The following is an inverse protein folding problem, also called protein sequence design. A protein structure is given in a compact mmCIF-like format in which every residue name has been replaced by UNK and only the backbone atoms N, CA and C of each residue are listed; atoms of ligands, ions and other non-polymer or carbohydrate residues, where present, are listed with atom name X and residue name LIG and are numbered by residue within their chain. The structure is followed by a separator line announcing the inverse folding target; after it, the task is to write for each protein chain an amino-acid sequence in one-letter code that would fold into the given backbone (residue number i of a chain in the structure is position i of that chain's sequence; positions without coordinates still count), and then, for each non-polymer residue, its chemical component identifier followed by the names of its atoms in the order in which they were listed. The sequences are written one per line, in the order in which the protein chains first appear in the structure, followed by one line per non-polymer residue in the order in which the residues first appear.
data_IF_646987461533
#
_entry.id   IF_646987461533
#
_cell.length_a   1.000
_cell.length_b   1.000
_cell.length_c   1.000
_cell.angle_alpha   90.00
_cell.angle_beta   90.00
_cell.angle_gamma   90.00
#
_symmetry.space_group_name_H-M   'P 1'
#
loop_
_entity.id
_entity.type
_entity.pdbx_description
1 polymer ?
#
# COMPACT_ATOMS: atom_id res chain seq x y z
N UNK A 1 -0.02 6.09 19.82
CA UNK A 1 1.15 6.13 18.73
C UNK A 1 -0.04 6.02 17.17
N UNK A 2 0.23 7.11 16.35
CA UNK A 2 -0.54 7.29 15.53
C UNK A 2 -0.25 5.43 14.46
N UNK A 3 -1.39 5.17 13.76
CA UNK A 3 -1.10 3.48 13.18
C UNK A 3 -0.78 3.69 12.36
N UNK A 4 0.24 4.59 11.33
CA UNK A 4 0.16 4.45 10.10
C UNK A 4 1.49 3.98 9.20
N UNK A 5 0.99 4.09 7.66
CA UNK A 5 1.60 3.39 7.17
C UNK A 5 2.10 4.13 6.17
N UNK A 6 3.83 4.68 6.18
CA UNK A 6 4.20 5.68 5.22
C UNK A 6 4.49 4.49 3.69
N UNK A 7 4.43 5.03 2.90
CA UNK A 7 4.38 4.58 1.68
C UNK A 7 5.20 5.47 0.83
N UNK A 8 6.39 5.53 -0.20
CA UNK A 8 7.47 6.35 -1.15
C UNK A 8 6.73 5.40 -2.34
N UNK A 9 6.13 5.80 -3.43
CA UNK A 9 5.96 5.99 -4.48
C UNK A 9 7.11 6.91 -5.39
N UNK A 10 7.19 6.49 -6.40
CA UNK A 10 7.71 7.03 -7.91
C UNK A 10 6.62 6.48 -8.73
N UNK A 11 6.24 7.49 -9.67
CA UNK A 11 4.89 7.26 -10.55
C UNK A 11 5.37 8.46 -11.99
N UNK A 12 4.41 8.23 -12.58
CA UNK A 12 4.92 9.20 -14.23
C UNK A 12 3.10 10.02 -14.15
N UNK A 13 3.04 10.76 -14.84
CA UNK A 13 2.37 11.98 -14.96
C UNK A 13 2.91 13.10 -13.86
N UNK A 14 1.51 13.69 -12.90
CA UNK A 14 1.35 14.85 -12.51
C UNK A 14 0.88 16.09 -12.48
N UNK A 15 0.36 16.31 -13.94
CA UNK A 15 -0.81 17.38 -14.13
C UNK A 15 -1.49 17.17 -13.94
N UNK A 16 -2.34 16.18 -12.90
CA UNK A 16 -3.34 16.18 -12.82
C UNK A 16 -3.59 15.60 -11.44
N UNK A 17 -4.58 15.34 -10.89
CA UNK A 17 -4.83 14.98 -9.37
C UNK A 17 -4.79 13.56 -9.60
N UNK A 18 -3.64 12.95 -8.80
CA UNK A 18 -3.67 11.05 -8.80
C UNK A 18 -3.95 11.15 -7.65
N UNK A 19 -5.08 9.78 -7.40
CA UNK A 19 -5.77 9.14 -6.25
C UNK A 19 -5.11 7.87 -6.22
N UNK A 20 -4.75 7.18 -4.41
CA UNK A 20 -4.17 6.09 -4.11
C UNK A 20 -5.23 5.66 -3.19
N UNK A 21 -5.29 4.49 -3.40
CA UNK A 21 -6.01 3.52 -2.49
C UNK A 21 -5.43 2.98 -1.49
N UNK A 22 -5.94 2.12 -0.27
CA UNK A 22 -4.77 0.70 -0.27
C UNK A 22 -6.31 0.20 0.74
N UNK A 23 -6.61 -1.39 0.02
CA UNK A 23 -7.47 -1.91 0.52
C UNK A 23 -6.85 -3.38 1.32
N UNK A 24 -7.76 -4.62 1.97
CA UNK A 24 -7.34 -5.64 2.18
C UNK A 24 -8.37 -6.32 1.46
N UNK A 25 -7.22 -7.71 0.33
CA UNK A 25 -7.88 -8.74 -0.40
C UNK A 25 -7.21 -9.56 -0.09
N UNK A 26 -7.80 -11.05 0.22
CA UNK A 26 -9.03 -11.11 0.88
C UNK A 26 -9.12 -10.60 2.31
N UNK A 27 -10.58 -9.90 2.57
CA UNK A 27 -10.73 -9.09 3.74
C UNK A 27 -10.51 -10.38 5.18
N UNK A 28 -9.69 -11.10 5.01
CA UNK A 28 -9.32 -11.96 5.75
C UNK A 28 -7.67 -12.12 6.32
N UNK A 29 -7.36 -12.45 7.36
CA UNK A 29 -5.96 -12.37 7.75
C UNK A 29 -5.81 -13.78 7.45
N UNK A 30 -4.14 -14.46 7.08
CA UNK A 30 -3.94 -15.87 6.56
C UNK A 30 -3.43 -16.19 7.78
N UNK A 31 -3.50 -17.16 7.82
CA UNK A 31 -3.08 -18.08 9.42
C UNK A 31 -1.46 -18.39 8.80
N UNK A 32 -0.58 -17.50 9.80
CA UNK A 32 0.69 -17.73 10.02
C UNK A 32 0.74 -17.24 10.92
N UNK A 33 2.04 -17.21 11.95
CA UNK A 33 2.69 -16.91 12.95
C UNK A 33 3.93 -16.08 12.53
N UNK A 34 4.06 -14.94 12.70
CA UNK A 34 2.74 -14.02 12.26
C UNK A 34 1.37 -14.02 11.92
N UNK A 35 0.03 -13.83 11.78
CA UNK A 35 -0.92 -13.68 10.39
C UNK A 35 -0.56 -12.47 9.62
N UNK A 36 -1.33 -13.12 8.00
CA UNK A 36 -0.73 -11.73 7.72
C UNK A 36 -1.90 -11.08 6.95
N UNK A 37 -1.89 -9.92 6.15
CA UNK A 37 -2.62 -9.34 5.52
C UNK A 37 -2.46 -8.79 4.37
N UNK A 38 -3.02 -9.22 3.33
CA UNK A 38 -2.78 -8.51 2.09
C UNK A 38 -3.30 -7.61 1.64
N UNK A 39 -2.61 -6.43 1.17
CA UNK A 39 -2.90 -5.14 1.03
C UNK A 39 -2.70 -4.77 -0.10
N UNK A 40 -3.46 -4.38 -1.02
CA UNK A 40 -3.48 -3.86 -2.61
C UNK A 40 -3.18 -2.51 -2.61
N UNK A 41 -2.27 -2.05 -3.13
CA UNK A 41 -2.04 -0.33 -3.78
C UNK A 41 -2.74 0.03 -4.87
N UNK A 42 -3.80 0.84 -5.17
CA UNK A 42 -4.50 1.19 -6.29
C UNK A 42 -3.84 2.32 -6.55
N UNK A 43 -3.75 2.85 -7.47
CA UNK A 43 -3.33 4.06 -8.51
C UNK A 43 -4.19 3.93 -9.44
N UNK A 44 -5.10 5.75 -9.69
CA UNK A 44 -5.78 6.10 -10.47
C UNK A 44 -5.29 6.92 -11.08
N UNK A 45 -4.63 7.52 -11.79
CA UNK A 45 -4.19 8.69 -12.79
C UNK A 45 -4.90 9.60 -13.30
N UNK A 46 -6.23 9.50 -13.47
CA UNK A 46 -7.17 10.56 -13.98
C UNK A 46 -7.20 10.49 -15.41
N UNK A 47 -6.61 9.24 -15.87
CA UNK A 47 -6.22 10.00 -17.49
C UNK A 47 -4.71 11.35 -17.64
N UNK A 48 -3.74 11.22 -17.00
CA UNK A 48 -2.74 11.47 -16.55
C UNK A 48 -1.77 10.77 -18.03
N UNK A 49 -1.49 11.84 -19.07
CA UNK A 49 -0.55 11.17 -20.07
C UNK A 49 0.29 12.30 -20.35
N UNK A 50 0.17 13.29 -19.61
CA UNK A 50 1.10 14.73 -19.90
C UNK A 50 2.83 14.03 -20.04
N UNK A 51 3.26 13.09 -19.23
CA UNK A 51 4.18 12.43 -19.54
C UNK A 51 4.56 11.24 -20.01
N UNK A 52 3.50 10.60 -20.99
CA UNK A 52 3.78 9.40 -21.59
C UNK A 52 4.82 9.60 -22.80
N UNK A 53 6.03 8.94 -22.66
CA UNK A 53 7.02 9.23 -23.63
C UNK A 53 8.38 9.99 -23.28
N UNK A 54 8.34 10.35 -21.93
CA UNK A 54 9.10 11.01 -21.63
C UNK A 54 10.42 9.81 -20.50
N UNK A 55 11.80 10.05 -21.29
CA UNK A 55 12.65 8.57 -20.62
C UNK A 55 13.84 9.22 -19.78
N UNK A 56 13.76 10.68 -18.98
CA UNK A 56 14.31 11.21 -18.55
C UNK A 56 14.32 11.46 -17.18
N UNK A 57 15.07 11.84 -16.01
CA UNK A 57 14.80 11.50 -14.57
C UNK A 57 13.16 12.76 -14.47
N UNK A 58 12.90 13.44 -14.76
CA UNK A 58 11.68 14.77 -14.81
C UNK A 58 10.65 13.77 -15.18
N UNK A 59 10.70 12.52 -15.38
CA UNK A 59 9.09 12.09 -15.55
C UNK A 59 8.48 11.36 -14.46
N UNK A 60 9.53 11.35 -13.27
CA UNK A 60 8.68 10.52 -12.38
C UNK A 60 8.68 11.65 -11.32
N UNK A 61 7.33 11.84 -10.28
CA UNK A 61 7.10 12.16 -9.46
C UNK A 61 7.26 11.56 -8.40
N UNK A 62 7.85 11.77 -7.53
CA UNK A 62 8.73 11.01 -6.02
C UNK A 62 7.24 11.56 -4.94
N UNK A 63 6.33 10.77 -4.53
CA UNK A 63 5.54 11.06 -3.70
C UNK A 63 5.37 10.43 -2.35
N UNK A 64 5.15 10.85 -0.77
CA UNK A 64 5.15 9.77 0.53
C UNK A 64 3.49 9.68 0.47
N UNK A 65 2.85 8.49 0.18
CA UNK A 65 1.40 8.12 0.65
C UNK A 65 1.71 7.79 2.22
N UNK A 66 0.35 7.97 2.96
CA UNK A 66 0.40 8.16 4.22
C UNK A 66 -1.26 7.40 4.18
N UNK A 67 -1.10 5.84 4.97
CA UNK A 67 -2.32 4.97 5.02
C UNK A 67 -2.78 4.87 6.62
N UNK A 68 -3.91 5.04 7.00
CA UNK A 68 -4.14 4.94 8.36
C UNK A 68 -4.57 3.09 8.59
N UNK A 69 -4.03 2.41 9.69
CA UNK A 69 -3.98 1.21 10.08
C UNK A 69 -4.89 0.97 11.02
N UNK A 70 -5.64 1.70 11.56
CA UNK A 70 -6.25 1.80 12.76
C UNK A 70 -7.60 1.36 12.52
N UNK A 71 -8.24 1.07 11.21
CA UNK A 71 -9.19 -0.31 10.81
C UNK A 71 -8.19 -1.77 10.68
N UNK A 72 -7.68 -2.01 10.06
CA UNK A 72 -6.67 -3.04 10.32
C UNK A 72 -6.17 -3.79 11.60
N UNK A 73 -5.85 -3.03 12.63
CA UNK A 73 -5.71 -3.09 14.08
C UNK A 73 -7.04 -3.75 14.32
N UNK A 74 -8.06 -2.74 14.10
CA UNK A 74 -9.49 -3.37 15.35
C UNK A 74 -10.11 -4.38 14.17
N UNK A 75 -9.58 -4.42 12.71
CA UNK A 75 -10.30 -5.75 12.57
C UNK A 75 -9.64 -7.04 13.16
N UNK A 76 -8.18 -6.83 13.35
CA UNK A 76 -7.07 -8.36 13.81
C UNK A 76 -8.03 -8.33 15.36
N UNK A 77 -8.03 -7.03 16.48
CA UNK A 77 -8.34 -7.71 17.42
C UNK A 77 -10.04 -8.01 17.40
N UNK A 78 -10.49 -7.69 16.76
CA UNK A 78 -12.27 -8.39 16.26
C UNK A 78 -11.96 -9.99 16.21
N UNK A 79 -10.68 -10.19 15.53
CA UNK A 79 -10.81 -11.63 15.10
C UNK A 79 -10.15 -12.40 16.22
N UNK A 80 -9.05 -11.67 16.57
CA UNK A 80 -8.24 -12.38 17.14
C UNK A 80 -8.40 -12.68 19.00
N UNK A 81 -9.04 -11.23 19.57
CA UNK A 81 -8.86 -10.95 20.93
C UNK A 81 -7.84 -10.40 21.04
N UNK A 82 -6.80 -10.18 20.89
CA UNK A 82 -5.60 -9.67 21.44
C UNK A 82 -4.83 -9.16 20.35
N UNK A 83 -4.20 -7.76 20.50
CA UNK A 83 -3.13 -7.26 19.83
C UNK A 83 -1.95 -8.12 19.33
N UNK A 84 -1.61 -8.26 18.61
CA UNK A 84 -0.49 -9.24 18.07
C UNK A 84 0.04 -8.41 16.37
N UNK A 85 1.40 -8.99 16.46
CA UNK A 85 1.63 -8.50 15.39
C UNK A 85 1.54 -8.90 13.68
N UNK A 86 1.31 -8.19 13.13
CA UNK A 86 0.87 -8.66 11.71
C UNK A 86 1.69 -8.20 10.69
N UNK A 87 2.04 -9.41 9.66
CA UNK A 87 3.04 -9.21 8.68
C UNK A 87 1.71 -8.45 7.21
N UNK A 88 2.12 -7.43 6.68
CA UNK A 88 1.48 -6.83 5.80
C UNK A 88 2.17 -6.97 4.33
N UNK A 89 1.54 -7.58 3.34
CA UNK A 89 2.11 -7.92 2.10
C UNK A 89 1.23 -6.95 1.27
N UNK A 90 2.28 -5.58 1.11
CA UNK A 90 1.57 -4.41 -0.13
C UNK A 90 1.91 -5.15 -1.39
N UNK A 91 0.86 -5.85 -1.70
CA UNK A 91 0.80 -5.91 -3.42
C UNK A 91 0.60 -4.73 -4.44
N UNK A 92 1.02 -4.27 -5.81
CA UNK A 92 0.91 -3.47 -6.71
C UNK A 92 1.89 -2.34 -6.78
N UNK A 93 2.42 -2.17 -5.43
CA UNK A 93 3.35 -1.35 -5.14
C UNK A 93 4.77 -1.38 -6.13
N UNK A 94 4.94 -2.74 -6.73
CA UNK A 94 6.04 -2.85 -7.70
C UNK A 94 5.05 -2.82 -8.99
N UNK A 95 5.05 -1.92 -9.92
CA UNK A 95 4.40 -2.24 -11.33
C UNK A 95 5.21 -3.27 -12.17
N UNK A 96 6.25 -3.43 -12.01
CA UNK A 96 7.53 -3.90 -12.95
C UNK A 96 7.63 -5.47 -12.37
N UNK A 97 7.25 -5.80 -11.41
CA UNK A 97 7.54 -6.59 -10.56
C UNK A 97 6.49 -7.80 -10.17
N UNK A 98 5.96 -9.09 -10.92
CA UNK A 98 5.05 -10.13 -10.74
C UNK A 98 4.85 -10.77 -9.78
N UNK A 99 3.91 -10.02 -8.77
CA UNK A 99 4.17 -11.17 -7.32
C UNK A 99 4.82 -10.51 -6.51
N UNK A 100 5.85 -9.18 -6.52
CA UNK A 100 6.28 -7.93 -6.14
C UNK A 100 5.69 -7.87 -5.22
N UNK A 101 6.29 -7.75 -3.64
CA UNK A 101 5.20 -6.99 -2.80
C UNK A 101 5.95 -6.18 -1.67
N UNK A 102 5.63 -5.07 -0.99
CA UNK A 102 6.40 -4.91 -0.06
C UNK A 102 5.92 -5.73 1.38
N UNK A 103 7.11 -6.07 2.31
CA UNK A 103 6.73 -6.78 3.10
C UNK A 103 6.89 -5.87 4.44
N UNK A 104 6.39 -5.60 5.41
CA UNK A 104 6.19 -4.56 6.67
C UNK A 104 5.90 -5.21 8.03
N UNK A 105 6.17 -5.45 9.14
CA UNK A 105 5.91 -6.14 10.33
C UNK A 105 5.40 -5.12 10.76
N UNK A 106 4.10 -4.87 11.33
CA UNK A 106 3.06 -4.34 12.04
C UNK A 106 3.06 -4.65 13.80
N UNK A 107 3.34 -3.78 14.49
CA UNK A 107 2.86 -4.59 15.49
C UNK A 107 2.00 -3.57 16.33
N UNK A 108 0.49 -3.64 16.09
CA UNK A 108 -0.54 -2.71 16.69
C UNK A 108 -0.03 -2.25 18.24
#
# INVERSE_FOLDING_TARGET
MADTLFVHIAHGGGCKNHYFFMYMSPGEFAESNPVQASLYLRHDNNDDDCREGCQDERCWVNTTLRFDLTPLRSHHQVTYGTPGPILLNVYDYFTEIPDGKMQVLYSP
#
